data_IF_707261846722
#
_entry.id   IF_707261846722
#
_cell.length_a   1.000
_cell.length_b   1.000
_cell.length_c   1.000
_cell.angle_alpha   90.00
_cell.angle_beta   90.00
_cell.angle_gamma   90.00
#
_symmetry.space_group_name_H-M   'P 1'
#
loop_
_entity.id
_entity.type
_entity.pdbx_description
1 polymer ?
#
# COMPACT_ATOMS: atom_id res chain seq x y z
N UNK A 1 -12.12 -8.24 9.92
CA UNK A 1 -10.82 -8.02 9.80
C UNK A 1 -10.11 -6.95 10.27
N UNK A 2 -8.90 -7.23 10.57
CA UNK A 2 -8.00 -6.00 10.92
C UNK A 2 -7.50 -5.28 10.12
N UNK A 3 -7.73 -4.14 9.93
CA UNK A 3 -6.87 -3.15 8.61
C UNK A 3 -6.21 -1.93 9.45
N UNK A 4 -4.81 -2.22 9.23
CA UNK A 4 -3.95 -1.07 9.89
C UNK A 4 -3.68 -0.09 8.57
N UNK A 5 -3.86 1.32 9.19
CA UNK A 5 -4.13 2.24 8.46
C UNK A 5 -2.60 3.03 8.58
N UNK A 6 -1.75 3.25 7.51
CA UNK A 6 -0.93 3.85 7.20
C UNK A 6 -0.21 5.23 6.63
N UNK A 7 0.01 6.24 7.70
CA UNK A 7 -0.12 7.11 7.03
C UNK A 7 1.22 7.92 6.44
N UNK A 8 1.56 7.36 5.22
CA UNK A 8 3.07 7.81 4.90
C UNK A 8 2.67 7.72 3.46
N UNK A 9 3.03 8.93 2.97
CA UNK A 9 3.02 9.40 1.29
C UNK A 9 3.89 7.93 0.41
N UNK A 10 3.37 7.70 -0.88
CA UNK A 10 3.51 6.41 -1.59
C UNK A 10 3.89 6.84 -2.88
N UNK A 11 4.99 6.19 -3.33
CA UNK A 11 4.72 6.32 -4.73
C UNK A 11 5.12 5.29 -5.54
N UNK A 12 4.89 5.21 -6.80
CA UNK A 12 4.43 4.22 -7.97
C UNK A 12 5.64 4.30 -8.64
N UNK A 13 6.72 3.73 -9.23
CA UNK A 13 7.93 4.11 -9.82
C UNK A 13 8.04 2.96 -11.14
N UNK A 14 8.55 3.60 -12.06
CA UNK A 14 9.29 2.49 -13.31
C UNK A 14 10.62 3.09 -12.80
N UNK A 15 11.84 1.86 -12.54
CA UNK A 15 13.39 2.55 -12.45
C UNK A 15 14.03 1.68 -14.04
N UNK A 16 14.83 2.47 -13.80
CA UNK A 16 15.91 1.88 -15.39
C UNK A 16 16.61 0.80 -14.14
N UNK A 17 16.73 0.61 -13.02
CA UNK A 17 17.45 -0.16 -12.44
C UNK A 17 17.33 -0.23 -10.75
N UNK A 18 17.64 -1.32 -10.06
CA UNK A 18 17.65 -0.70 -8.48
C UNK A 18 18.99 -0.47 -7.62
N UNK A 19 19.80 -0.08 -8.30
CA UNK A 19 21.13 0.57 -7.97
C UNK A 19 20.98 1.90 -7.22
N UNK A 20 20.12 2.92 -7.25
CA UNK A 20 19.81 3.63 -6.29
C UNK A 20 18.42 3.72 -5.56
N UNK A 21 18.31 2.40 -5.59
CA UNK A 21 16.86 2.12 -4.67
C UNK A 21 17.35 1.67 -3.21
N UNK A 22 16.51 1.99 -2.03
CA UNK A 22 16.76 1.76 -0.97
C UNK A 22 16.25 0.95 -0.70
N UNK A 23 16.72 0.07 -0.65
CA UNK A 23 15.86 -1.64 -0.68
C UNK A 23 16.38 -1.66 0.97
N UNK A 24 16.91 -1.28 1.82
CA UNK A 24 16.31 -1.56 3.45
C UNK A 24 15.62 -0.68 4.32
N UNK A 25 14.77 -0.03 3.24
CA UNK A 25 13.68 1.08 3.59
C UNK A 25 12.61 -0.13 4.20
N UNK A 26 12.31 1.18 5.23
CA UNK A 26 10.34 -0.03 5.85
C UNK A 26 9.77 -0.36 5.12
N UNK A 27 9.39 0.52 4.18
CA UNK A 27 8.55 0.06 2.92
C UNK A 27 9.20 0.53 1.36
N UNK A 28 9.45 -0.88 1.29
CA UNK A 28 10.21 -1.23 -0.12
C UNK A 28 9.90 -1.90 -1.22
N UNK A 29 8.89 -1.88 -1.71
CA UNK A 29 8.69 -3.10 -2.45
C UNK A 29 8.81 -3.05 -4.28
N UNK A 30 9.48 -4.42 -4.92
CA UNK A 30 10.07 -4.49 -5.58
C UNK A 30 9.21 -5.35 -6.51
N UNK A 31 9.34 -5.12 -7.84
CA UNK A 31 8.78 -6.51 -9.17
C UNK A 31 9.35 -6.42 -10.26
N UNK A 32 10.46 -6.90 -10.40
CA UNK A 32 11.32 -7.12 -11.28
C UNK A 32 10.61 -8.33 -12.78
N UNK A 33 10.73 -7.92 -13.76
CA UNK A 33 10.12 -8.68 -14.58
C UNK A 33 10.73 -8.56 -15.78
N UNK A 34 10.58 -9.45 -17.48
CA UNK A 34 11.38 -9.31 -18.12
C UNK A 34 10.53 -7.87 -19.36
N UNK A 35 9.42 -6.93 -18.54
CA UNK A 35 9.05 -5.62 -19.26
C UNK A 35 9.57 -4.57 -18.37
N UNK A 36 9.79 -4.56 -17.07
CA UNK A 36 9.91 -3.35 -16.18
C UNK A 36 10.80 -3.98 -15.09
N UNK A 37 11.13 -2.51 -14.48
CA UNK A 37 11.56 -2.67 -12.90
C UNK A 37 10.67 -1.93 -12.04
N UNK A 38 9.64 -2.56 -11.68
CA UNK A 38 8.82 -1.51 -10.71
C UNK A 38 9.14 -1.12 -9.12
N UNK A 39 8.92 0.00 -8.58
CA UNK A 39 9.49 0.29 -7.25
C UNK A 39 8.07 1.14 -6.76
N UNK A 40 7.90 0.15 -5.46
CA UNK A 40 6.81 0.70 -4.95
C UNK A 40 7.39 1.24 -3.57
N UNK A 41 7.58 2.40 -3.08
CA UNK A 41 8.35 2.78 -1.79
C UNK A 41 7.66 4.62 -1.20
N UNK A 42 7.92 4.53 0.00
CA UNK A 42 7.86 5.96 0.09
C UNK A 42 8.43 7.16 -0.86
N UNK A 43 7.39 8.51 -0.61
CA UNK A 43 7.75 9.29 -1.76
C UNK A 43 8.78 9.70 -1.39
N UNK A 44 9.39 10.02 -0.12
CA UNK A 44 11.08 10.89 0.47
C UNK A 44 11.88 9.26 -0.61
N UNK A 45 11.65 8.29 -0.22
CA UNK A 45 12.50 7.57 -0.78
C UNK A 45 12.62 7.22 -2.48
N UNK A 46 11.98 7.92 -2.78
CA UNK A 46 11.93 7.81 -4.74
C UNK A 46 13.11 8.00 -5.08
N UNK A 47 14.36 7.36 -5.77
CA UNK A 47 15.43 7.25 -6.09
C UNK A 47 15.59 8.64 -7.67
N UNK A 48 16.83 8.79 -7.97
CA UNK A 48 16.50 9.69 -9.13
C UNK A 48 16.73 9.39 -10.56
N UNK A 49 16.93 7.89 -10.64
CA UNK A 49 16.99 6.98 -12.01
C UNK A 49 15.49 6.55 -11.91
N UNK A 50 14.55 7.07 -12.13
CA UNK A 50 13.14 7.01 -12.90
C UNK A 50 12.72 7.30 -13.82
N UNK A 51 12.21 6.09 -14.50
CA UNK A 51 11.70 6.63 -15.67
C UNK A 51 10.15 7.38 -15.77
N UNK A 52 9.40 6.34 -15.19
CA UNK A 52 8.14 6.92 -14.87
C UNK A 52 7.70 7.18 -13.40
N UNK A 53 7.02 7.74 -12.66
CA UNK A 53 6.70 7.97 -11.13
C UNK A 53 5.13 8.65 -10.96
N UNK A 54 4.55 7.90 -10.23
CA UNK A 54 3.42 8.28 -9.88
C UNK A 54 3.06 8.64 -8.30
N UNK A 55 3.05 9.72 -7.86
CA UNK A 55 3.20 10.13 -6.32
C UNK A 55 1.77 10.12 -6.04
N UNK A 56 1.64 10.36 -4.44
CA UNK A 56 -0.08 10.90 -4.33
C UNK A 56 -0.70 9.00 -3.64
N UNK A 57 -0.31 8.33 -3.38
CA UNK A 57 -0.38 7.26 -3.08
C UNK A 57 -1.12 7.24 -1.44
N UNK A 58 -1.40 6.72 -0.65
CA UNK A 58 -1.52 5.95 1.01
C UNK A 58 -1.85 4.26 1.26
N UNK A 59 -1.06 4.06 1.94
CA UNK A 59 -1.43 2.52 1.85
C UNK A 59 -2.33 2.01 3.00
N UNK A 60 -3.07 1.15 3.48
CA UNK A 60 -3.18 0.32 4.48
C UNK A 60 -2.86 -1.29 4.31
N UNK A 61 -2.77 -2.24 5.64
CA UNK A 61 -2.04 -3.64 5.21
C UNK A 61 -3.29 -4.46 5.82
N UNK A 62 -3.83 -5.36 5.51
CA UNK A 62 -4.71 -6.13 5.98
C UNK A 62 -3.62 -6.49 7.53
N UNK A 63 -4.10 -6.85 9.18
CA UNK A 63 -3.75 -7.34 9.36
C UNK A 63 -3.61 -9.03 10.00
N UNK A 64 -3.11 -9.33 10.43
CA UNK A 64 -3.27 -11.12 11.15
C UNK A 64 -2.31 -11.89 10.11
N UNK A 65 -2.29 -13.35 10.18
CA UNK A 65 -1.30 -13.76 9.64
C UNK A 65 -2.17 -14.69 8.32
N UNK A 66 -2.16 -13.85 7.41
CA UNK A 66 -2.79 -14.75 5.78
C UNK A 66 -2.89 -16.41 5.83
N UNK A 67 -3.98 -17.06 6.74
CA UNK A 67 -4.58 -18.25 6.32
C UNK A 67 -5.03 -18.60 5.23
N UNK A 68 -4.70 -19.68 4.72
CA UNK A 68 -5.61 -20.02 3.76
C UNK A 68 -6.68 -20.11 3.67
N UNK A 69 -7.86 -20.16 5.03
CA UNK A 69 -9.53 -19.92 5.09
C UNK A 69 -9.59 -18.16 4.96
N UNK A 70 -8.54 -17.34 4.76
CA UNK A 70 -9.24 -16.11 4.61
C UNK A 70 -8.78 -15.58 2.99
N UNK A 71 -9.29 -16.99 2.53
CA UNK A 71 -8.92 -16.89 1.01
C UNK A 71 -10.47 -15.81 0.65
N UNK A 72 -9.89 -14.75 -0.38
CA UNK A 72 -11.05 -13.96 -0.75
C UNK A 72 -10.94 -12.57 -0.44
N UNK A 73 -10.68 -12.70 0.78
CA UNK A 73 -10.30 -11.54 1.72
C UNK A 73 -9.77 -9.90 1.05
N UNK A 74 -8.58 -10.71 0.32
CA UNK A 74 -8.33 -9.45 -0.82
C UNK A 74 -9.81 -8.88 -1.81
N UNK A 75 -10.39 -9.72 -2.65
CA UNK A 75 -11.40 -9.92 -3.49
C UNK A 75 -12.82 -8.97 -2.47
N UNK A 76 -13.05 -9.35 -1.71
CA UNK A 76 -13.76 -8.74 -1.25
C UNK A 76 -13.43 -7.34 -0.70
N UNK A 77 -12.01 -6.63 -0.09
CA UNK A 77 -11.73 -5.54 -0.18
C UNK A 77 -12.24 -4.77 -1.25
N UNK A 78 -11.47 -5.47 -2.52
CA UNK A 78 -11.14 -5.04 -3.62
C UNK A 78 -12.60 -4.65 -4.16
N UNK A 79 -13.40 -5.61 -4.54
CA UNK A 79 -15.20 -5.07 -4.75
C UNK A 79 -15.75 -4.18 -4.10
N UNK A 80 -15.94 -4.28 -2.57
CA UNK A 80 -16.08 -2.74 -1.74
C UNK A 80 -15.84 -1.81 -2.41
N UNK A 81 -14.28 -1.29 -2.59
CA UNK A 81 -13.80 -0.11 -3.06
C UNK A 81 -13.97 0.14 -4.30
N UNK A 82 -14.05 -1.04 -5.41
CA UNK A 82 -14.93 -1.20 -6.79
C UNK A 82 -16.08 -0.26 -6.87
N UNK A 83 -17.17 -0.80 -5.80
CA UNK A 83 -17.98 -0.65 -5.49
C UNK A 83 -18.46 1.43 -5.52
N UNK A 84 -17.78 1.85 -4.79
CA UNK A 84 -17.70 3.27 -4.34
C UNK A 84 -16.70 3.37 -5.05
N UNK A 85 -16.00 3.51 -6.02
CA UNK A 85 -15.29 3.98 -7.47
C UNK A 85 -14.34 4.14 -6.95
N UNK A 86 -13.09 3.77 -6.07
CA UNK A 86 -12.05 3.79 -5.21
C UNK A 86 -10.90 2.91 -6.32
N UNK A 87 -10.26 3.25 -7.06
CA UNK A 87 -9.08 2.59 -7.63
C UNK A 87 -7.96 2.18 -6.51
N UNK A 88 -7.20 1.04 -6.53
CA UNK A 88 -6.24 0.65 -6.17
C UNK A 88 -5.52 -0.29 -6.44
N UNK A 89 -3.62 -0.14 -6.07
CA UNK A 89 -2.97 -0.70 -6.11
C UNK A 89 -2.58 -2.05 -4.93
N UNK A 90 -2.48 -3.07 -5.92
CA UNK A 90 -2.65 -4.30 -4.49
C UNK A 90 -0.98 -4.81 -4.74
N UNK A 91 -0.43 -5.17 -3.08
CA UNK A 91 1.08 -5.57 -3.46
C UNK A 91 0.73 -6.86 -2.11
N UNK A 92 1.18 -8.13 -2.50
CA UNK A 92 0.75 -9.36 -1.95
C UNK A 92 2.11 -9.51 -1.40
N UNK A 93 2.75 -9.73 0.17
CA UNK A 93 3.79 -10.27 0.32
C UNK A 93 3.43 -11.55 0.86
N UNK A 94 4.38 -12.01 1.50
CA UNK A 94 4.53 -13.39 2.22
C UNK A 94 4.03 -13.46 3.49
N UNK A 95 3.98 -12.27 4.26
CA UNK A 95 2.84 -12.37 5.12
C UNK A 95 1.32 -11.51 4.64
N UNK A 96 1.38 -11.30 4.29
CA UNK A 96 0.03 -10.41 3.92
C UNK A 96 0.17 -9.36 3.41
N UNK A 97 -1.45 -8.47 2.63
CA UNK A 97 -1.71 -7.94 1.59
C UNK A 97 -1.18 -6.08 2.14
N UNK A 98 -0.85 -5.47 1.37
CA UNK A 98 -0.56 -3.96 1.33
C UNK A 98 -1.45 -3.36 0.25
N UNK A 99 -2.44 -2.70 0.66
CA UNK A 99 -3.20 -1.60 -0.45
C UNK A 99 -3.36 -0.46 -0.61
N UNK A 100 -2.80 0.45 -1.33
CA UNK A 100 -2.45 1.69 -1.90
C UNK A 100 -3.90 2.02 -2.60
N UNK A 101 -4.42 3.58 -2.30
CA UNK A 101 -5.13 4.28 -2.75
C UNK A 101 -4.70 5.79 -2.99
N UNK A 102 -5.56 5.97 -4.08
CA UNK A 102 -5.17 7.70 -4.10
C UNK A 102 -5.06 8.41 -2.45
N UNK A 103 -4.67 9.41 -2.29
CA UNK A 103 -4.41 10.33 -0.89
C UNK A 103 -5.92 10.70 -1.13
N UNK A 104 -6.60 11.66 -2.17
CA UNK A 104 -7.86 11.84 -2.03
C UNK A 104 -9.19 10.95 -1.74
N UNK A 105 -8.90 10.05 -1.79
CA UNK A 105 -10.00 8.84 -1.87
C UNK A 105 -9.34 8.16 -0.46
N UNK A 106 -8.29 8.47 0.42
CA UNK A 106 -8.03 7.26 1.46
C UNK A 106 -9.27 6.96 2.85
N UNK A 107 -9.13 8.84 2.83
CA UNK A 107 -10.28 8.80 4.19
C UNK A 107 -11.91 7.90 4.16
N UNK A 108 -12.33 7.90 2.75
CA UNK A 108 -13.41 7.22 2.17
C UNK A 108 -13.29 6.45 2.04
N UNK A 109 -12.26 5.81 1.74
CA UNK A 109 -11.93 3.89 1.66
C UNK A 109 -12.00 3.34 2.78
N UNK A 110 -10.98 4.27 3.69
CA UNK A 110 -11.31 3.41 5.32
C UNK A 110 -12.69 3.23 5.81
N UNK A 111 -13.44 4.70 5.83
CA UNK A 111 -15.08 4.50 6.07
C UNK A 111 -15.74 3.65 5.35
N UNK A 112 -15.41 3.53 4.36
CA UNK A 112 -16.36 1.84 3.57
C UNK A 112 -16.01 0.79 4.20
N UNK A 113 -14.67 0.48 4.03
CA UNK A 113 -14.24 -0.62 4.89
C UNK A 113 -14.73 -0.66 6.40
N UNK A 114 -14.83 0.26 6.95
CA UNK A 114 -15.38 0.10 8.15
C UNK A 114 -16.30 0.33 8.60
N UNK A 115 -17.48 0.68 7.64
CA UNK A 115 -19.04 0.51 7.52
C UNK A 115 -19.28 -1.04 7.11
N UNK A 116 -18.72 -1.68 6.64
CA UNK A 116 -18.42 -3.19 6.29
C UNK A 116 -17.96 -3.93 7.06
N UNK A 117 -17.86 -3.60 8.24
CA UNK A 117 -16.97 -4.43 9.31
C UNK A 117 -15.96 -4.74 10.01
N UNK A 118 -14.99 -4.15 9.05
CA UNK A 118 -14.12 -3.98 9.32
C UNK A 118 -13.17 -2.68 10.36
N UNK A 119 -12.30 -3.62 11.30
CA UNK A 119 -11.70 -2.71 12.16
C UNK A 119 -10.28 -2.07 11.92
N UNK A 120 -10.38 -0.27 12.02
CA UNK A 120 -9.50 0.56 11.14
C UNK A 120 -8.35 0.18 12.48
N UNK A 121 -7.67 0.41 12.47
CA UNK A 121 -6.15 0.39 13.47
C UNK A 121 -5.14 1.72 12.54
N UNK A 122 -5.75 2.49 13.47
CA UNK A 122 -5.32 4.12 13.14
C UNK A 122 -3.25 4.11 13.30
N UNK A 123 -2.27 4.80 12.28
CA UNK A 123 -1.09 4.78 12.60
C UNK A 123 -1.10 5.85 14.01
N UNK A 124 -0.15 5.08 15.38
CA UNK A 124 0.00 5.70 15.96
C UNK A 124 1.24 6.55 15.70
N UNK A 125 1.35 8.01 15.37
CA UNK A 125 2.64 8.64 15.96
C UNK A 125 3.22 8.31 16.65
N UNK A 126 4.72 7.77 16.84
CA UNK A 126 5.55 7.53 17.99
C UNK A 126 5.53 8.82 18.53
N UNK A 127 4.88 9.15 20.02
CA UNK A 127 5.60 10.75 20.27
C UNK A 127 6.87 11.01 19.77
N UNK A 128 7.11 12.75 19.18
CA UNK A 128 8.60 12.68 19.69
C UNK A 128 8.97 13.02 20.61
N UNK A 129 9.72 12.03 21.40
CA UNK A 129 10.25 12.41 22.90
C UNK A 129 11.12 14.15 22.40
N UNK A 130 10.26 14.72 22.85
CA UNK A 130 11.57 16.16 22.87
C UNK A 130 12.28 16.43 24.37
#
# INVERSE_FOLDING_TARGET
>A
MEIKAINRDFSICKVDNYLSANLDAEYCFTGKTDEENSLVCLTCDVPENTAARDDGWRAFRICGVLDFSLIGILSEISTLLAENKIGIFAISTYNTDYILVKKENYNKALEVLENAGHKIIKWKQIPTLV
#
